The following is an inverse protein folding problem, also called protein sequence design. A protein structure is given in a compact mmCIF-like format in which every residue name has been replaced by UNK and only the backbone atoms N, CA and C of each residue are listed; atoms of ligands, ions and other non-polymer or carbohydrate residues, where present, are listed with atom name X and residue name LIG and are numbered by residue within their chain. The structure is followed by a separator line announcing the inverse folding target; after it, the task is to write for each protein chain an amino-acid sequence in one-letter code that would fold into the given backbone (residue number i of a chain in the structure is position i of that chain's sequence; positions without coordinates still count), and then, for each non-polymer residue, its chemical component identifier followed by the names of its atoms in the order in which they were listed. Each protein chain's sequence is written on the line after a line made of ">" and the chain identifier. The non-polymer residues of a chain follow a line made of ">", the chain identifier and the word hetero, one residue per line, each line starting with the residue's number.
data_IF_722721532563
#
_entry.id   IF_722721532563
#
_cell.length_a   1.000
_cell.length_b   1.000
_cell.length_c   1.000
_cell.angle_alpha   90.00
_cell.angle_beta   90.00
_cell.angle_gamma   90.00
#
_symmetry.space_group_name_H-M   'P 1'
#
loop_
_entity.id
_entity.type
_entity.pdbx_description
1 polymer ?
#
# COMPACT_ATOMS: atom_id res chain seq x y z
N UNK A 1 7.25 -1.48 32.15
CA UNK A 1 6.32 -1.61 30.87
C UNK A 1 6.53 -2.13 29.16
N UNK A 2 6.41 -3.15 29.65
CA UNK A 2 7.37 -3.70 27.60
C UNK A 2 6.16 -3.98 26.88
N UNK A 3 6.27 -3.17 25.88
CA UNK A 3 5.55 -2.96 24.78
C UNK A 3 5.87 -4.15 24.05
N UNK A 4 4.31 -5.34 24.21
CA UNK A 4 4.15 -6.29 23.84
C UNK A 4 4.04 -6.21 22.30
N UNK A 5 5.44 -6.49 21.47
CA UNK A 5 5.03 -6.61 20.24
C UNK A 5 4.32 -7.53 19.45
N UNK A 6 3.31 -7.15 19.41
CA UNK A 6 1.99 -8.01 18.42
C UNK A 6 2.73 -8.16 17.40
N UNK A 7 3.43 -9.72 16.98
CA UNK A 7 4.06 -10.43 16.04
C UNK A 7 2.78 -10.39 15.13
N UNK A 8 2.84 -9.73 14.20
CA UNK A 8 1.64 -9.61 13.19
C UNK A 8 1.45 -11.35 12.47
N UNK A 9 0.43 -11.84 12.40
CA UNK A 9 -0.02 -13.04 11.96
C UNK A 9 1.38 -13.24 11.09
N UNK A 10 2.03 -14.43 10.77
CA UNK A 10 2.63 -14.85 8.96
C UNK A 10 1.75 -15.19 8.23
N UNK A 11 1.64 -13.87 7.67
CA UNK A 11 1.55 -13.29 6.63
C UNK A 11 2.90 -13.86 5.56
N UNK A 12 2.91 -14.74 4.33
CA UNK A 12 3.89 -14.89 3.63
C UNK A 12 5.02 -13.73 3.31
N UNK A 13 6.02 -13.73 3.82
CA UNK A 13 7.29 -13.02 4.04
C UNK A 13 6.75 -11.72 2.75
N UNK A 14 6.59 -12.52 1.41
CA UNK A 14 6.09 -12.01 -0.04
C UNK A 14 5.09 -10.69 0.81
N UNK A 15 3.37 -11.26 1.40
CA UNK A 15 2.84 -10.42 1.80
C UNK A 15 2.89 -9.33 2.50
N UNK A 16 3.99 -9.44 3.71
CA UNK A 16 4.18 -8.35 5.08
C UNK A 16 5.25 -7.60 4.49
N UNK A 17 6.16 -8.15 3.17
CA UNK A 17 7.32 -7.07 2.28
C UNK A 17 6.65 -6.21 1.84
N UNK A 18 5.31 -6.67 1.01
CA UNK A 18 4.31 -5.63 -0.10
C UNK A 18 3.58 -5.01 0.93
N UNK A 19 3.51 -5.50 1.83
CA UNK A 19 2.88 -4.23 3.12
C UNK A 19 3.57 -3.03 3.75
N UNK A 20 5.09 -3.34 4.13
CA UNK A 20 5.95 -2.28 4.29
C UNK A 20 6.26 -1.69 3.26
N UNK A 21 6.37 -2.14 2.03
CA UNK A 21 6.72 -1.14 1.44
C UNK A 21 5.31 -0.38 0.62
N UNK A 22 4.08 -0.51 1.29
CA UNK A 22 3.07 -0.14 1.31
C UNK A 22 3.03 1.03 2.18
N UNK A 23 3.28 0.83 3.17
CA UNK A 23 3.30 2.20 4.03
C UNK A 23 4.22 2.95 4.48
N UNK A 24 5.47 2.38 3.67
CA UNK A 24 6.69 3.40 3.35
C UNK A 24 6.44 4.59 2.64
N UNK A 25 5.60 4.33 1.48
CA UNK A 25 5.87 5.28 0.84
C UNK A 25 3.92 5.76 0.55
N UNK A 26 3.24 5.33 1.82
CA UNK A 26 2.04 6.32 2.08
C UNK A 26 2.64 7.13 3.01
N UNK A 27 3.79 6.81 3.54
CA UNK A 27 4.46 7.90 4.44
C UNK A 27 5.47 8.90 3.96
N UNK A 28 5.76 8.44 2.96
CA UNK A 28 7.05 9.47 2.11
C UNK A 28 6.32 10.40 1.27
N UNK A 29 5.12 9.92 0.53
CA UNK A 29 4.53 10.27 -0.51
C UNK A 29 3.07 10.92 0.31
N UNK A 30 2.79 10.80 0.66
CA UNK A 30 1.21 11.28 1.52
C UNK A 30 1.52 12.29 2.41
N UNK A 31 1.99 11.56 3.38
CA UNK A 31 2.13 11.78 5.09
C UNK A 31 3.10 13.12 5.63
N UNK A 32 3.98 12.98 4.83
CA UNK A 32 5.57 13.25 4.86
C UNK A 32 5.27 14.66 4.07
N UNK A 33 4.40 14.84 2.81
CA UNK A 33 3.99 15.97 2.33
C UNK A 33 2.83 16.96 2.28
N UNK A 34 1.86 16.01 2.86
CA UNK A 34 0.41 17.05 3.72
C UNK A 34 0.55 17.30 4.71
N UNK A 35 -0.44 17.89 5.16
CA UNK A 35 -0.56 18.64 6.74
C UNK A 35 -2.26 18.31 6.76
N UNK A 36 -2.61 17.53 7.29
CA UNK A 36 -4.38 17.07 7.44
C UNK A 36 -4.45 17.91 8.75
N UNK A 37 -5.56 18.76 8.17
CA UNK A 37 -6.65 19.48 9.66
C UNK A 37 -7.35 18.63 10.52
N UNK A 38 -7.84 17.64 9.91
CA UNK A 38 -8.92 16.67 10.57
C UNK A 38 -8.62 15.19 9.63
N UNK A 39 -8.86 14.17 10.48
CA UNK A 39 -9.23 12.89 9.67
C UNK A 39 -9.68 12.21 9.08
N UNK A 40 -11.14 13.25 8.81
CA UNK A 40 -11.75 12.77 7.66
C UNK A 40 -10.69 13.14 6.54
N UNK A 41 -10.15 14.20 5.89
CA UNK A 41 -9.38 15.03 5.00
C UNK A 41 -8.45 13.25 4.73
N UNK A 42 -7.62 13.25 5.79
CA UNK A 42 -6.71 12.15 5.75
C UNK A 42 -7.28 11.04 5.35
N UNK A 43 -8.25 10.90 5.24
CA UNK A 43 -9.04 9.32 5.33
C UNK A 43 -9.41 9.65 3.33
N UNK A 44 -9.89 10.37 3.19
CA UNK A 44 -10.22 10.83 1.98
C UNK A 44 -8.71 11.01 0.69
N UNK A 45 -7.93 11.46 1.50
CA UNK A 45 -6.39 11.63 1.04
C UNK A 45 -5.99 10.21 0.71
N UNK A 46 -5.70 9.33 1.42
CA UNK A 46 -5.62 7.94 2.01
C UNK A 46 -6.39 7.22 0.23
N UNK A 47 -7.77 7.17 0.68
CA UNK A 47 -8.20 6.89 -0.19
C UNK A 47 -7.91 6.98 -1.84
N UNK A 48 -7.93 8.65 -1.95
CA UNK A 48 -7.60 9.00 -3.51
C UNK A 48 -5.78 8.19 -3.74
N UNK A 49 -5.02 8.76 -2.78
CA UNK A 49 -3.63 7.74 -2.88
C UNK A 49 -3.91 6.19 -3.33
N UNK A 50 -4.82 5.52 -3.23
CA UNK A 50 -4.88 4.18 -3.16
C UNK A 50 -5.31 4.03 -4.55
N UNK A 51 -6.33 4.55 -4.69
CA UNK A 51 -7.24 4.48 -6.08
C UNK A 51 -6.86 5.05 -7.48
N UNK A 52 -6.35 6.62 -6.72
CA UNK A 52 -6.18 7.45 -8.27
C UNK A 52 -4.32 7.16 -8.62
N UNK A 53 -3.60 6.79 -7.71
CA UNK A 53 -2.41 6.78 -8.18
C UNK A 53 -1.72 5.17 -7.59
N UNK A 54 -2.04 4.78 -6.27
CA UNK A 54 -0.65 3.44 -6.06
C UNK A 54 -1.51 2.29 -6.91
N UNK A 55 -2.93 1.75 -6.94
CA UNK A 55 -3.04 1.03 -7.56
C UNK A 55 -3.00 1.14 -9.21
N UNK A 56 -3.40 2.12 -10.26
CA UNK A 56 -2.98 1.91 -11.48
C UNK A 56 -1.33 2.74 -12.01
N UNK A 57 -0.71 3.00 -10.90
CA UNK A 57 0.38 3.65 -11.35
C UNK A 57 1.82 3.19 -10.65
N UNK A 58 1.87 2.47 -9.65
CA UNK A 58 2.95 2.30 -9.05
C UNK A 58 3.11 0.71 -9.59
N UNK A 59 4.86 1.22 -9.92
CA UNK A 59 5.08 -0.22 -10.51
C UNK A 59 6.03 -0.76 -9.66
N UNK A 60 5.92 -2.11 -9.16
CA UNK A 60 6.67 -3.25 -8.47
C UNK A 60 7.91 -4.16 -8.69
N UNK A 61 8.89 -3.62 -8.52
CA UNK A 61 9.75 -4.44 -8.71
C UNK A 61 9.65 -5.74 -8.65
N UNK A 62 9.04 -6.39 -7.37
CA UNK A 62 8.58 -7.34 -7.26
C UNK A 62 7.42 -8.43 -8.23
N UNK A 63 6.44 -7.43 -8.82
CA UNK A 63 5.34 -7.57 -9.68
C UNK A 63 5.68 -7.54 -11.29
N UNK A 64 7.30 -7.65 -11.47
CA UNK A 64 7.75 -7.57 -13.11
C UNK A 64 7.97 -6.46 -13.22
N UNK A 65 8.10 -5.13 -12.35
CA UNK A 65 8.10 -3.38 -12.57
C UNK A 65 6.21 -3.24 -13.19
N UNK A 66 5.36 -3.88 -12.84
CA UNK A 66 3.77 -3.78 -13.30
C UNK A 66 3.31 -3.01 -12.18
N UNK A 67 1.85 -2.12 -12.21
CA UNK A 67 0.83 -1.93 -11.36
C UNK A 67 0.09 -2.96 -10.92
N UNK A 68 -0.34 -3.15 -9.95
CA UNK A 68 -1.04 -4.07 -9.10
C UNK A 68 -2.24 -4.31 -9.97
N UNK A 69 -3.09 -3.31 -10.71
CA UNK A 69 -4.16 -3.42 -11.46
C UNK A 69 -3.98 -4.05 -12.41
N UNK A 70 -3.21 -3.77 -13.02
CA UNK A 70 -2.38 -4.80 -14.38
C UNK A 70 -1.74 -6.41 -14.16
N UNK A 71 -1.13 -6.30 -13.27
CA UNK A 71 -0.88 -7.76 -12.68
C UNK A 71 -2.46 -8.86 -12.17
N UNK A 72 -3.04 -7.76 -11.31
CA UNK A 72 -4.67 -8.31 -10.91
C UNK A 72 -5.49 -9.03 -12.55
N UNK A 73 -5.44 -8.42 -13.41
CA UNK A 73 -5.69 -8.47 -14.87
C UNK A 73 -5.31 -9.57 -15.62
N UNK A 74 -4.12 -9.47 -15.42
CA UNK A 74 -3.11 -10.54 -16.24
C UNK A 74 -3.60 -12.19 -15.69
N UNK A 75 -3.37 -12.20 -14.40
CA UNK A 75 -3.60 -13.17 -13.44
C UNK A 75 -4.93 -13.67 -12.87
N UNK A 76 -6.00 -12.79 -13.17
CA UNK A 76 -7.40 -13.48 -13.12
C UNK A 76 -7.54 -15.10 -13.98
N UNK A 77 -7.42 -15.80 -13.48
CA UNK A 77 -8.06 -17.32 -13.73
C UNK A 77 -9.71 -16.75 -14.85
N UNK A 78 -9.46 -17.59 -15.93
CA UNK A 78 -10.48 -17.63 -16.66
C UNK A 78 -11.66 -18.12 -16.39
N UNK A 79 -12.99 -17.53 -15.75
CA UNK A 79 -14.14 -18.33 -15.08
C UNK A 79 -14.50 -19.40 -15.74
#
# INVERSE_FOLDING_TARGET
>A
MIARRALRPVGDAYDNAMCESFFATLETELIDRNSFRNQAEARMAVFDFIEAWYNPHRRHSALGQMPPLNYKKEHAAPA
#
